data_IF_476398619480
#
_entry.id   IF_476398619480
#
_cell.length_a   1.000
_cell.length_b   1.000
_cell.length_c   1.000
_cell.angle_alpha   90.00
_cell.angle_beta   90.00
_cell.angle_gamma   90.00
#
_symmetry.space_group_name_H-M   'P 1'
#
loop_
_entity.id
_entity.type
_entity.pdbx_description
1 polymer ?
#
# COMPACT_ATOMS: atom_id res chain seq x y z
N UNK A 1 2.09 14.84 9.67
CA UNK A 1 2.61 14.23 9.05
C UNK A 1 1.69 12.96 9.89
N UNK A 2 1.37 13.17 11.40
CA UNK A 2 0.76 12.00 11.93
C UNK A 2 -0.99 12.08 11.35
N UNK A 3 -1.72 13.28 10.77
CA UNK A 3 -2.79 12.76 10.29
C UNK A 3 -3.25 12.40 8.51
N UNK A 4 -2.01 11.96 8.08
CA UNK A 4 -1.82 10.79 7.12
C UNK A 4 -1.76 9.52 7.22
N UNK A 5 -1.23 9.41 8.32
CA UNK A 5 -1.07 7.99 9.35
C UNK A 5 -2.62 7.31 9.85
N UNK A 6 -3.07 8.49 10.23
CA UNK A 6 -4.24 8.14 11.09
C UNK A 6 -5.77 8.07 9.60
N UNK A 7 -5.34 8.79 8.82
CA UNK A 7 -6.42 8.01 7.37
C UNK A 7 -6.16 6.72 7.02
N UNK A 8 -4.40 6.70 6.94
CA UNK A 8 -4.62 5.12 6.10
C UNK A 8 -4.58 4.15 7.15
N UNK A 9 -4.13 4.18 8.16
CA UNK A 9 -4.96 3.32 9.09
C UNK A 9 -6.63 3.05 8.92
N UNK A 10 -7.18 4.40 9.28
CA UNK A 10 -8.54 4.31 9.27
C UNK A 10 -8.90 3.70 7.30
N UNK A 11 -8.44 3.73 6.80
CA UNK A 11 -8.83 2.87 5.04
C UNK A 11 -8.58 1.57 5.55
N UNK A 12 -7.33 0.89 5.88
CA UNK A 12 -7.19 -0.26 5.81
C UNK A 12 -8.24 -0.81 6.81
N UNK A 13 -8.56 -0.34 7.59
CA UNK A 13 -9.46 -1.18 9.23
C UNK A 13 -10.72 -1.28 8.60
N UNK A 14 -11.43 -0.14 7.34
CA UNK A 14 -12.49 -0.25 6.55
C UNK A 14 -12.65 -1.31 5.72
N UNK A 15 -11.85 -2.56 6.12
CA UNK A 15 -11.57 -3.67 4.89
C UNK A 15 -11.69 -3.64 3.40
N UNK A 16 -11.09 -1.74 3.08
CA UNK A 16 -10.60 -1.89 2.21
C UNK A 16 -9.31 -3.20 1.74
N UNK A 17 -9.37 -4.02 0.49
CA UNK A 17 -8.98 -4.43 -0.20
C UNK A 17 -7.45 -3.82 -0.31
N UNK A 18 -6.06 -4.62 0.73
CA UNK A 18 -5.23 -3.95 1.16
C UNK A 18 -4.48 -3.73 -0.37
N UNK A 19 -4.41 -4.90 -1.41
CA UNK A 19 -3.74 -5.04 -2.67
C UNK A 19 -5.00 -4.66 -4.18
N UNK A 20 -6.10 -3.68 -3.38
CA UNK A 20 -6.80 -3.42 -4.97
C UNK A 20 -5.53 -2.55 -5.45
N UNK A 21 -6.34 -2.38 -6.86
CA UNK A 21 -4.88 -1.38 -7.58
C UNK A 21 -5.87 -0.89 -8.62
N UNK A 22 -4.92 0.58 -8.65
CA UNK A 22 -5.48 1.33 -9.61
C UNK A 22 -5.76 0.79 -10.89
N UNK A 23 -6.22 1.77 -11.78
CA UNK A 23 -5.92 1.46 -13.34
C UNK A 23 -4.71 1.44 -14.13
N UNK A 24 -4.29 1.47 -13.33
CA UNK A 24 -2.13 0.78 -13.93
C UNK A 24 -1.67 -0.46 -12.89
N UNK A 25 -2.17 -0.81 -12.18
CA UNK A 25 -2.01 -1.84 -11.81
C UNK A 25 -1.07 -1.44 -9.83
N UNK A 26 -1.12 -0.43 -10.02
CA UNK A 26 -0.49 0.21 -8.38
C UNK A 26 -1.34 -0.04 -7.45
N UNK A 27 -0.35 -0.34 -6.22
CA UNK A 27 -1.33 -1.01 -4.98
C UNK A 27 -0.85 -0.07 -4.02
N UNK A 28 -1.85 0.29 -2.84
CA UNK A 28 -1.39 1.30 -2.04
C UNK A 28 0.26 1.09 -1.22
N UNK A 29 0.59 -0.73 -1.88
CA UNK A 29 1.93 -0.61 -1.24
C UNK A 29 3.02 0.18 -1.89
N UNK A 30 3.17 -0.11 -2.86
CA UNK A 30 4.04 0.62 -4.22
C UNK A 30 3.78 1.96 -3.84
N UNK A 31 2.53 2.67 -3.84
CA UNK A 31 2.57 3.98 -3.35
C UNK A 31 3.71 4.27 -2.01
N UNK A 32 3.60 3.79 -1.13
CA UNK A 32 3.45 3.75 -0.02
C UNK A 32 5.17 4.00 0.13
N UNK A 33 5.89 2.54 -0.87
CA UNK A 33 7.09 2.57 -0.71
C UNK A 33 7.80 3.58 -1.82
N UNK A 34 7.30 3.84 -2.60
CA UNK A 34 7.81 4.87 -3.30
C UNK A 34 7.78 6.63 -3.21
N UNK A 35 6.84 6.37 -1.98
CA UNK A 35 7.07 7.67 -1.25
C UNK A 35 8.06 7.72 -0.16
N UNK A 36 8.54 6.58 0.13
CA UNK A 36 9.57 6.31 1.68
C UNK A 36 8.33 6.26 3.16
N UNK A 37 7.68 5.81 2.33
CA UNK A 37 6.61 5.95 3.55
C UNK A 37 6.68 4.81 4.69
N UNK A 38 8.13 4.43 5.50
CA UNK A 38 8.46 3.36 6.42
C UNK A 38 7.31 2.22 6.91
N UNK A 39 6.34 3.41 8.03
CA UNK A 39 5.83 2.96 8.78
C UNK A 39 3.78 2.54 8.06
N UNK A 40 3.76 3.36 7.13
CA UNK A 40 2.41 2.58 6.35
C UNK A 40 2.79 1.25 5.17
N UNK A 41 4.16 1.24 4.83
CA UNK A 41 5.11 -0.04 4.09
C UNK A 41 4.77 -1.11 5.62
N UNK A 42 5.00 -1.02 6.59
CA UNK A 42 5.10 -1.79 8.03
C UNK A 42 3.66 -2.51 7.94
N UNK A 43 2.57 -1.40 8.00
CA UNK A 43 1.38 -1.69 8.26
C UNK A 43 0.75 -2.47 7.18
N UNK A 44 0.72 -1.96 5.88
CA UNK A 44 0.27 -2.65 4.54
C UNK A 44 0.80 -4.24 4.60
N UNK A 45 1.78 -4.30 4.51
CA UNK A 45 2.76 -5.71 5.31
C UNK A 45 1.89 -6.95 6.16
N UNK A 46 1.75 -5.96 7.53
CA UNK A 46 1.47 -6.63 8.53
C UNK A 46 -0.21 -7.11 8.21
N UNK A 47 -1.16 -6.23 7.22
CA UNK A 47 -2.15 -6.67 6.87
C UNK A 47 -2.34 -7.60 5.68
N UNK A 48 -1.41 -8.24 5.51
CA UNK A 48 -0.90 -9.39 4.26
C UNK A 48 -1.48 -8.96 2.91
N UNK A 49 -0.47 -7.28 2.29
CA UNK A 49 -0.29 -6.79 1.02
C UNK A 49 0.40 -7.33 0.47
N UNK A 50 0.46 -8.46 -0.77
CA UNK A 50 1.48 -9.11 -1.67
C UNK A 50 2.70 -8.34 -2.17
N UNK A 51 3.62 -8.27 -1.85
CA UNK A 51 4.93 -7.69 -1.48
C UNK A 51 5.55 -7.85 -3.18
N UNK A 52 5.19 -9.17 -3.43
CA UNK A 52 5.79 -9.37 -5.19
C UNK A 52 4.60 -8.84 -6.30
N UNK A 53 3.25 -8.28 -5.84
CA UNK A 53 2.25 -8.29 -6.50
C UNK A 53 3.23 -6.93 -7.94
N UNK A 54 3.23 -7.51 -8.65
CA UNK A 54 3.51 -6.52 -9.94
C UNK A 54 2.31 -5.30 -10.67
N UNK A 55 2.74 -4.19 -10.69
CA UNK A 55 2.12 -3.90 -11.51
C UNK A 55 1.79 -3.82 -13.15
N UNK A 56 1.07 -3.10 -14.00
CA UNK A 56 0.91 -3.07 -15.82
C UNK A 56 2.34 -3.02 -16.22
N UNK A 57 3.06 -2.29 -15.58
CA UNK A 57 4.62 -2.21 -15.52
C UNK A 57 5.73 -3.32 -15.72
N UNK A 58 5.02 -4.08 -14.66
CA UNK A 58 5.77 -5.35 -13.84
C UNK A 58 7.11 -4.80 -12.95
N UNK A 59 6.63 -3.64 -12.30
CA UNK A 59 7.10 -3.47 -11.12
C UNK A 59 6.44 -3.85 -10.28
N UNK A 60 7.16 -4.39 -8.84
CA UNK A 60 6.84 -5.02 -7.53
C UNK A 60 7.03 -3.63 -6.50
N UNK A 61 6.15 -3.69 -5.61
CA UNK A 61 6.64 -2.91 -4.52
C UNK A 61 7.56 -2.56 -4.10
N UNK A 62 8.18 -3.65 -3.76
CA UNK A 62 9.85 -3.48 -3.20
C UNK A 62 10.69 -4.43 -3.96
#
# INVERSE_FOLDING_TARGET
SSGSIDITRFLIDQKAEVDKPDNSGWTPLHIAASAGQEEIVKELVGAGADVNRKNDKGITPL
#
